data_IF_407141979341
#
_entry.id   IF_407141979341
#
_cell.length_a   1.000
_cell.length_b   1.000
_cell.length_c   1.000
_cell.angle_alpha   90.00
_cell.angle_beta   90.00
_cell.angle_gamma   90.00
#
_symmetry.space_group_name_H-M   'P 1'
#
loop_
_entity.id
_entity.type
_entity.pdbx_description
1 polymer ?
#
# COMPACT_ATOMS: atom_id res chain seq x y z
N UNK A 1 11.74 -8.32 9.43
CA UNK A 1 10.63 -7.34 8.44
C UNK A 1 10.17 -9.03 8.47
N UNK A 2 8.55 -8.99 7.78
CA UNK A 2 7.91 -9.46 7.90
C UNK A 2 7.23 -10.27 6.65
N UNK A 3 7.01 -9.40 5.74
CA UNK A 3 6.95 -9.63 4.50
C UNK A 3 7.29 -8.39 3.73
N UNK A 4 7.15 -8.45 2.37
CA UNK A 4 8.06 -7.75 1.11
C UNK A 4 6.70 -7.55 0.17
N UNK A 5 6.46 -6.78 -0.29
CA UNK A 5 5.64 -6.31 -1.40
C UNK A 5 6.06 -5.63 -2.80
N UNK A 6 5.79 -6.73 -3.40
CA UNK A 6 6.61 -6.56 -4.50
C UNK A 6 5.81 -6.22 -6.07
N UNK A 7 6.15 -4.92 -6.72
CA UNK A 7 5.16 -4.64 -8.01
C UNK A 7 5.42 -4.98 -9.18
N UNK A 8 4.67 -5.39 -10.30
CA UNK A 8 4.63 -5.97 -11.52
C UNK A 8 4.44 -4.82 -12.44
N UNK A 9 5.77 -3.37 -12.17
CA UNK A 9 6.06 -3.30 -13.03
C UNK A 9 7.87 -3.18 -13.45
N UNK A 10 8.15 -2.95 -14.53
CA UNK A 10 9.37 -2.65 -14.96
C UNK A 10 9.64 -1.26 -14.67
N UNK A 11 11.40 -0.90 -14.74
CA UNK A 11 11.88 -0.08 -14.65
C UNK A 11 11.91 0.56 -13.20
N UNK A 12 12.38 1.98 -13.46
CA UNK A 12 12.55 2.45 -11.94
C UNK A 12 10.98 2.63 -11.83
N UNK A 13 10.85 2.87 -10.16
CA UNK A 13 9.74 2.77 -9.84
C UNK A 13 9.14 4.05 -9.85
N UNK A 14 7.43 3.85 -10.76
CA UNK A 14 7.17 5.54 -11.20
C UNK A 14 5.39 5.53 -10.29
N UNK A 15 5.20 6.72 -9.35
CA UNK A 15 4.28 6.88 -8.34
C UNK A 15 2.86 6.15 -9.23
N UNK A 16 1.99 5.02 -8.43
CA UNK A 16 1.29 4.80 -8.66
C UNK A 16 -0.02 6.14 -9.20
N UNK A 17 0.42 6.93 -8.44
CA UNK A 17 -0.90 8.08 -8.44
C UNK A 17 -0.64 8.67 -9.77
N UNK A 18 0.26 8.99 -10.59
CA UNK A 18 0.87 9.31 -11.88
C UNK A 18 -0.11 8.69 -13.01
N UNK A 19 -0.49 7.40 -12.48
CA UNK A 19 -1.78 6.71 -13.41
C UNK A 19 -0.74 6.39 -14.86
N UNK A 20 -1.61 6.81 -15.97
CA UNK A 20 -0.99 6.80 -17.35
C UNK A 20 -0.47 8.01 -18.29
N UNK A 21 -0.40 9.37 -16.80
CA UNK A 21 0.20 10.31 -17.00
C UNK A 21 1.92 10.29 -17.37
N UNK A 22 2.29 9.56 -16.82
CA UNK A 22 4.05 9.09 -16.90
C UNK A 22 3.99 7.57 -17.69
N UNK A 23 4.21 7.08 -18.59
CA UNK A 23 4.31 5.47 -19.62
C UNK A 23 4.72 4.98 -18.28
N UNK A 24 4.32 3.92 -18.33
CA UNK A 24 4.39 2.92 -17.28
C UNK A 24 4.53 1.36 -17.74
N UNK A 25 5.26 0.73 -18.07
CA UNK A 25 5.22 -0.69 -18.50
C UNK A 25 5.14 -2.17 -17.41
N UNK A 26 4.15 -2.52 -17.88
CA UNK A 26 3.91 -3.52 -16.68
C UNK A 26 4.81 -5.00 -17.50
N UNK A 27 5.33 -5.60 -16.47
CA UNK A 27 6.07 -6.58 -16.96
C UNK A 27 5.39 -7.81 -17.71
N UNK A 28 6.28 -8.69 -18.01
CA UNK A 28 5.41 -10.17 -18.33
C UNK A 28 4.88 -11.14 -17.58
N UNK A 29 4.02 -11.49 -17.74
CA UNK A 29 3.20 -12.38 -16.64
C UNK A 29 4.80 -13.44 -16.34
N UNK A 30 5.58 -14.34 -17.04
CA UNK A 30 6.41 -15.30 -16.81
C UNK A 30 7.11 -14.71 -15.89
N UNK A 31 8.32 -13.49 -16.80
CA UNK A 31 9.38 -12.39 -16.26
C UNK A 31 8.41 -12.78 -14.53
N UNK A 32 7.78 -12.04 -14.38
CA UNK A 32 7.18 -11.38 -12.70
C UNK A 32 7.08 -12.57 -12.09
N UNK A 33 6.88 -13.75 -12.90
CA UNK A 33 6.21 -15.71 -12.06
C UNK A 33 7.94 -15.78 -11.56
N UNK A 34 9.18 -15.71 -12.51
CA UNK A 34 10.40 -15.99 -12.12
C UNK A 34 10.93 -15.10 -10.79
N UNK A 35 10.89 -13.75 -10.56
CA UNK A 35 11.14 -12.97 -9.79
C UNK A 35 10.34 -13.72 -8.33
N UNK A 36 9.75 -13.85 -8.37
CA UNK A 36 8.75 -14.09 -6.97
C UNK A 36 9.26 -15.87 -6.96
N UNK A 37 9.49 -16.74 -7.73
CA UNK A 37 10.02 -18.18 -7.53
C UNK A 37 11.46 -17.72 -6.59
N UNK A 38 12.82 -16.95 -7.44
CA UNK A 38 13.52 -16.45 -7.53
C UNK A 38 13.69 -16.02 -5.80
N UNK A 39 12.52 -15.00 -5.31
CA UNK A 39 12.26 -14.65 -3.75
C UNK A 39 11.82 -15.34 -3.13
N UNK A 40 10.94 -16.43 -3.47
CA UNK A 40 10.44 -17.70 -2.59
C UNK A 40 11.75 -18.53 -2.31
N UNK A 41 12.24 -18.72 -3.18
CA UNK A 41 13.43 -19.87 -2.63
C UNK A 41 14.87 -18.91 -2.70
N UNK A 42 15.23 -17.87 -2.23
CA UNK A 42 16.28 -16.73 -1.05
C UNK A 42 15.73 -17.12 0.18
N UNK A 43 14.43 -17.14 0.24
CA UNK A 43 13.89 -17.07 1.95
C UNK A 43 14.58 -18.23 3.00
N UNK A 44 15.03 -17.45 4.09
CA UNK A 44 15.79 -18.11 4.86
C UNK A 44 14.99 -18.69 5.98
N UNK A 45 13.71 -18.51 6.14
CA UNK A 45 12.39 -18.83 7.09
C UNK A 45 10.90 -18.71 6.52
N UNK A 46 9.95 -19.48 6.57
CA UNK A 46 8.82 -20.10 5.88
C UNK A 46 7.85 -19.15 6.89
N UNK A 47 8.23 -18.14 7.44
CA UNK A 47 7.15 -17.09 7.89
C UNK A 47 7.65 -15.84 6.95
N UNK A 48 8.15 -15.77 6.70
CA UNK A 48 8.35 -14.62 5.97
C UNK A 48 7.97 -14.43 4.41
N UNK A 49 7.01 -13.54 4.00
CA UNK A 49 5.72 -13.88 3.19
C UNK A 49 6.35 -12.64 1.87
N UNK A 50 5.97 -13.07 1.14
CA UNK A 50 6.15 -12.38 -0.31
C UNK A 50 4.65 -12.06 -1.16
N UNK A 51 4.00 -10.84 -1.03
CA UNK A 51 3.26 -10.23 -1.82
C UNK A 51 3.01 -9.70 -3.00
N UNK A 52 2.57 -10.21 -3.96
CA UNK A 52 2.63 -9.81 -5.48
C UNK A 52 1.63 -8.47 -5.81
N UNK A 53 2.00 -7.28 -5.39
CA UNK A 53 1.29 -6.55 -5.95
C UNK A 53 0.70 -6.15 -7.40
N UNK A 54 -0.38 -5.95 -8.02
CA UNK A 54 -1.19 -5.95 -9.28
C UNK A 54 -1.42 -4.72 -9.72
N UNK A 55 -0.66 -4.44 -10.82
CA UNK A 55 -0.95 -3.06 -11.05
C UNK A 55 -1.84 -2.73 -12.28
N UNK A 56 -2.56 -3.80 -12.92
CA UNK A 56 -3.52 -4.26 -13.88
C UNK A 56 -4.81 -2.63 -14.23
N UNK A 57 -5.28 -2.92 -12.59
CA UNK A 57 -6.26 -1.90 -12.32
C UNK A 57 -5.71 -0.12 -12.72
N UNK A 58 -4.42 -0.14 -12.15
CA UNK A 58 -3.97 1.34 -12.09
C UNK A 58 -3.17 1.75 -13.61
N UNK A 59 -2.93 0.76 -14.36
CA UNK A 59 -2.81 0.76 -15.77
C UNK A 59 -3.90 0.78 -16.87
N UNK A 60 -5.39 1.01 -16.49
CA UNK A 60 -6.03 0.53 -16.77
C UNK A 60 -6.58 -0.36 -17.99
N UNK A 61 -5.79 -1.93 -17.52
CA UNK A 61 -5.59 -3.30 -18.11
C UNK A 61 -7.24 -4.22 -18.03
N UNK A 62 -7.65 -4.06 -17.15
CA UNK A 62 -9.21 -3.78 -16.29
C UNK A 62 -8.97 -5.32 -15.89
N UNK A 63 -10.43 -5.81 -15.26
CA UNK A 63 -10.51 -6.84 -14.24
C UNK A 63 -9.84 -8.10 -14.55
N UNK A 64 -10.05 -8.77 -15.76
CA UNK A 64 -9.32 -9.86 -16.31
C UNK A 64 -8.10 -10.29 -16.53
N UNK A 65 -7.35 -9.48 -16.92
CA UNK A 65 -6.04 -8.93 -16.36
C UNK A 65 -5.53 -9.20 -15.14
N UNK A 66 -6.23 -8.11 -14.09
CA UNK A 66 -5.56 -8.17 -12.85
C UNK A 66 -5.84 -9.59 -11.82
N UNK A 67 -6.91 -10.70 -12.92
CA UNK A 67 -6.97 -11.75 -12.23
C UNK A 67 -6.34 -12.54 -13.04
N UNK A 68 -5.87 -12.78 -14.09
CA UNK A 68 -5.48 -13.61 -14.85
C UNK A 68 -3.64 -13.65 -14.02
N UNK A 69 -3.11 -12.26 -13.99
CA UNK A 69 -2.19 -12.41 -12.94
C UNK A 69 -2.00 -12.58 -11.50
N UNK A 70 -3.05 -12.38 -11.13
CA UNK A 70 -3.35 -12.50 -9.59
C UNK A 70 -3.08 -14.20 -9.33
N UNK A 71 -3.14 -15.13 -10.22
CA UNK A 71 -3.67 -16.31 -10.30
C UNK A 71 -2.54 -17.26 -11.02
N UNK A 72 -1.75 -16.33 -11.66
CA UNK A 72 -0.20 -16.95 -12.30
C UNK A 72 0.49 -16.64 -11.09
N UNK A 73 0.53 -15.41 -10.48
CA UNK A 73 1.56 -14.79 -9.23
C UNK A 73 1.43 -15.65 -7.78
N UNK A 74 -0.12 -16.49 -7.67
CA UNK A 74 -0.56 -17.41 -6.65
C UNK A 74 0.80 -18.54 -6.76
N UNK A 75 0.21 -19.33 -8.21
CA UNK A 75 0.99 -20.47 -8.47
C UNK A 75 2.57 -20.36 -8.56
N UNK A 76 3.26 -19.47 -8.45
CA UNK A 76 4.53 -19.03 -9.01
C UNK A 76 4.91 -18.79 -7.35
N UNK A 77 4.02 -18.94 -5.95
CA UNK A 77 4.36 -18.84 -4.55
C UNK A 77 3.69 -17.67 -3.97
N UNK A 78 3.44 -16.75 -4.57
CA UNK A 78 3.37 -15.50 -4.09
C UNK A 78 2.29 -15.96 -2.72
N UNK A 79 2.49 -15.59 -1.31
CA UNK A 79 1.96 -15.38 -0.30
C UNK A 79 0.42 -14.56 -0.11
N UNK A 80 0.55 -13.83 -0.83
CA UNK A 80 -0.74 -12.83 -0.97
C UNK A 80 -0.67 -12.19 -2.14
N UNK A 81 -1.80 -11.24 -2.24
CA UNK A 81 -2.00 -10.54 -3.65
C UNK A 81 -2.32 -9.05 -2.77
N UNK A 82 -1.75 -8.18 -3.59
CA UNK A 82 -2.11 -6.72 -3.48
C UNK A 82 -2.82 -5.94 -4.79
N UNK A 83 -3.97 -5.62 -4.43
CA UNK A 83 -4.74 -5.09 -5.51
C UNK A 83 -4.84 -3.67 -5.28
N UNK A 84 -4.15 -3.04 -6.02
CA UNK A 84 -4.87 -1.39 -6.26
C UNK A 84 -4.76 -0.92 -7.40
N UNK A 85 -6.36 0.18 -6.85
CA UNK A 85 -6.88 1.21 -8.03
C UNK A 85 -6.66 2.71 -7.56
N UNK A 86 -6.77 3.10 -8.56
CA UNK A 86 -6.42 5.22 -8.88
C UNK A 86 -7.98 5.51 -8.31
N UNK A 87 -8.92 5.05 -8.53
CA UNK A 87 -10.55 5.67 -8.76
C UNK A 87 -10.61 5.75 -7.36
N UNK A 88 -11.43 6.91 -7.18
CA UNK A 88 -12.53 7.57 -6.11
C UNK A 88 -13.21 6.12 -5.91
N UNK A 89 -14.14 5.68 -6.56
CA UNK A 89 -15.12 4.28 -6.02
C UNK A 89 -14.02 3.23 -5.75
N UNK A 90 -15.00 2.63 -4.87
CA UNK A 90 -14.44 1.09 -4.29
C UNK A 90 -14.98 0.11 -5.22
N UNK A 91 -15.90 0.44 -6.10
CA UNK A 91 -16.39 -0.36 -6.70
C UNK A 91 -15.12 -1.79 -7.94
N UNK A 92 -14.21 -0.52 -8.51
CA UNK A 92 -12.91 -2.19 -9.27
C UNK A 92 -12.08 -2.51 -8.20
N UNK A 93 -12.43 -2.56 -7.06
CA UNK A 93 -11.38 -3.29 -5.65
C UNK A 93 -12.55 -4.53 -5.31
N UNK A 94 -13.83 -3.63 -5.09
CA UNK A 94 -14.91 -4.38 -4.52
C UNK A 94 -15.55 -5.85 -5.77
N UNK A 95 -15.61 -5.59 -7.24
CA UNK A 95 -15.76 -6.12 -8.39
C UNK A 95 -14.85 -7.25 -8.40
N UNK A 96 -12.84 -6.90 -8.31
CA UNK A 96 -11.81 -7.72 -7.86
C UNK A 96 -12.35 -9.42 -6.70
N UNK A 97 -12.34 -7.89 -5.57
CA UNK A 97 -12.19 -9.44 -4.47
C UNK A 97 -13.68 -10.46 -4.65
N UNK A 98 -14.93 -9.86 -5.02
CA UNK A 98 -15.55 -10.53 -5.55
C UNK A 98 -15.26 -11.76 -6.41
N UNK A 99 -14.67 -11.19 -7.40
CA UNK A 99 -14.23 -12.33 -8.59
C UNK A 99 -13.18 -13.11 -8.16
N UNK A 100 -12.40 -13.02 -7.22
CA UNK A 100 -10.94 -13.69 -6.74
C UNK A 100 -11.81 -14.94 -5.76
N UNK A 101 -12.86 -14.11 -4.72
CA UNK A 101 -13.14 -14.97 -3.62
C UNK A 101 -14.18 -16.23 -4.32
N UNK A 102 -14.58 -15.95 -5.29
CA UNK A 102 -15.49 -17.02 -5.66
C UNK A 102 -14.29 -17.99 -6.58
N UNK A 103 -13.34 -17.86 -6.46
CA UNK A 103 -11.97 -19.11 -6.87
C UNK A 103 -11.08 -19.51 -5.99
N UNK A 104 -11.13 -18.47 -5.06
CA UNK A 104 -9.90 -18.75 -3.63
C UNK A 104 -10.62 -17.91 -2.76
N UNK A 105 -10.58 -18.86 -1.58
CA UNK A 105 -11.48 -17.89 -0.27
C UNK A 105 -9.89 -18.23 1.21
N UNK A 106 -8.41 -18.37 0.54
CA UNK A 106 -7.46 -18.62 1.81
C UNK A 106 -6.91 -17.46 1.27
N UNK A 107 -6.33 -17.22 0.00
CA UNK A 107 -5.20 -16.32 -0.26
C UNK A 107 -5.46 -14.76 0.19
N UNK A 108 -4.47 -14.04 0.83
CA UNK A 108 -4.72 -13.09 2.05
C UNK A 108 -4.55 -12.00 0.76
N UNK A 109 -5.71 -10.93 0.79
CA UNK A 109 -5.98 -9.92 -0.15
C UNK A 109 -5.71 -8.30 0.87
N UNK A 110 -4.29 -7.72 0.00
CA UNK A 110 -4.06 -6.45 0.45
C UNK A 110 -4.85 -5.53 -0.14
N UNK A 111 -5.07 -4.74 0.60
CA UNK A 111 -6.04 -3.38 -0.10
C UNK A 111 -5.58 -1.74 0.32
N UNK A 112 -5.47 -0.91 -0.54
CA UNK A 112 -5.01 0.23 -0.09
C UNK A 112 -5.88 1.34 -0.39
N UNK A 113 -6.43 2.38 0.61
CA UNK A 113 -7.97 2.96 -0.04
C UNK A 113 -7.68 4.12 0.20
N UNK A 114 -6.33 4.69 -0.18
CA UNK A 114 -5.77 6.33 -0.69
C UNK A 114 -7.14 6.77 -1.43
N UNK A 115 -6.75 6.53 -2.32
CA UNK A 115 -8.15 7.23 -3.28
C UNK A 115 -9.62 7.03 -3.34
N UNK A 116 -9.79 5.67 -2.84
CA UNK A 116 -11.44 5.57 -2.32
C UNK A 116 -11.52 5.49 -0.94
N UNK A 117 -11.48 6.39 -0.28
CA UNK A 117 -11.70 6.00 0.77
C UNK A 117 -12.83 6.77 1.84
N UNK A 118 -14.00 6.75 1.01
CA UNK A 118 -15.10 6.58 1.50
C UNK A 118 -15.82 5.53 2.12
N UNK A 119 -15.08 4.15 2.16
CA UNK A 119 -15.05 2.78 2.30
C UNK A 119 -14.51 2.51 3.39
N UNK A 120 -15.38 1.96 4.10
CA UNK A 120 -14.62 1.58 5.88
C UNK A 120 -13.67 0.15 5.79
N UNK A 121 -12.49 0.30 6.22
CA UNK A 121 -11.84 -0.89 6.59
C UNK A 121 -12.84 -2.37 7.05
N UNK A 122 -13.79 -1.89 7.69
CA UNK A 122 -14.81 -3.56 7.98
C UNK A 122 -15.51 -3.88 6.48
N UNK A 123 -16.35 -2.67 6.01
CA UNK A 123 -16.91 -2.75 4.24
C UNK A 123 -15.53 -4.18 3.23
N UNK A 124 -14.39 -3.26 3.70
CA UNK A 124 -13.30 -4.15 2.61
C UNK A 124 -13.12 -5.48 3.00
N UNK A 125 -13.11 -5.40 4.41
CA UNK A 125 -13.23 -7.13 5.33
C UNK A 125 -14.16 -7.46 4.95
N UNK A 126 -15.33 -7.20 5.02
CA UNK A 126 -16.49 -8.25 4.51
C UNK A 126 -16.85 -8.20 3.22
N UNK A 127 -15.80 -7.81 2.25
CA UNK A 127 -16.21 -7.86 0.89
C UNK A 127 -14.67 -8.64 0.49
N UNK A 128 -13.95 -9.03 1.68
CA UNK A 128 -12.77 -10.21 1.43
C UNK A 128 -11.92 -9.58 1.91
N UNK A 129 -11.15 -8.46 1.65
CA UNK A 129 -10.15 -8.19 1.81
C UNK A 129 -9.58 -8.35 3.35
N UNK A 130 -7.61 -8.91 3.72
CA UNK A 130 -7.23 -9.16 5.01
C UNK A 130 -6.80 -8.25 5.75
N UNK A 131 -6.12 -7.40 4.49
CA UNK A 131 -4.99 -6.21 5.02
C UNK A 131 -5.67 -5.06 4.21
N UNK A 132 -5.69 -4.22 5.20
CA UNK A 132 -6.12 -2.59 4.95
C UNK A 132 -4.72 -1.54 4.98
N UNK A 133 -4.09 -0.89 3.91
CA UNK A 133 -3.17 0.00 4.45
C UNK A 133 -3.21 1.02 4.17
N UNK A 134 -3.20 2.10 5.48
CA UNK A 134 -3.00 3.60 5.59
C UNK A 134 -1.87 4.14 4.81
N UNK A 135 -1.58 4.12 3.76
CA UNK A 135 0.22 3.88 3.24
C UNK A 135 0.61 5.56 3.48
N UNK A 136 0.04 6.61 3.59
CA UNK A 136 0.23 7.89 3.67
C UNK A 136 0.30 9.33 4.15
N UNK A 137 -1.00 8.74 5.15
CA UNK A 137 -1.72 9.90 6.11
C UNK A 137 -1.35 10.38 7.23
N UNK A 138 -0.26 10.03 7.89
CA UNK A 138 0.08 10.05 8.95
C UNK A 138 1.46 11.04 8.22
N UNK A 139 2.56 10.72 7.36
CA UNK A 139 2.89 11.84 6.92
C UNK A 139 2.67 12.83 5.77
N UNK A 140 1.29 13.01 5.52
CA UNK A 140 0.45 13.59 5.14
C UNK A 140 0.30 14.79 6.42
N UNK A 141 -0.59 14.14 7.50
CA UNK A 141 -0.61 14.86 8.35
C UNK A 141 0.09 15.80 9.76
N UNK A 142 1.48 14.61 9.22
CA UNK A 142 2.43 15.29 10.15
C UNK A 142 2.92 16.81 9.34
N UNK A 143 3.09 16.42 8.20
CA UNK A 143 3.58 17.61 7.37
C UNK A 143 3.01 19.03 7.51
N UNK A 144 1.70 19.10 7.72
CA UNK A 144 0.52 20.04 7.96
C UNK A 144 1.01 20.75 9.36
N UNK A 145 0.77 19.99 10.37
CA UNK A 145 1.67 20.38 11.59
C UNK A 145 2.96 20.92 11.76
N UNK A 146 3.82 20.13 10.66
CA UNK A 146 5.28 20.79 11.18
C UNK A 146 5.36 21.91 10.32
N UNK A 147 4.04 22.40 9.20
CA UNK A 147 4.27 23.51 8.35
C UNK A 147 4.22 25.14 9.11
N UNK A 148 2.24 24.60 10.11
CA UNK A 148 2.18 25.56 10.76
C UNK A 148 2.96 25.92 11.70
N UNK A 149 3.71 24.80 12.36
CA UNK A 149 4.36 25.48 13.61
C UNK A 149 6.14 26.23 12.89
N UNK A 150 6.42 25.61 11.91
CA UNK A 150 7.39 26.48 11.36
C UNK A 150 6.95 27.78 10.82
N UNK A 151 5.92 28.13 9.89
CA UNK A 151 5.15 29.41 10.04
C UNK A 151 5.00 30.12 10.93
N UNK A 152 4.37 29.93 12.20
CA UNK A 152 4.19 30.69 13.35
C UNK A 152 5.62 30.71 14.07
N UNK A 153 6.91 30.13 13.76
CA UNK A 153 7.92 30.66 14.47
C UNK A 153 8.54 31.78 13.24
N UNK A 154 8.22 31.83 12.20
CA UNK A 154 8.45 32.58 11.38
C UNK A 154 8.37 34.34 11.50
N UNK A 155 6.57 33.35 11.59
CA UNK A 155 5.69 34.76 11.92
C UNK A 155 6.29 35.76 13.14
N UNK A 156 6.54 35.34 14.31
CA UNK A 156 6.43 35.30 16.07
C UNK A 156 7.67 36.09 16.28
N UNK A 157 8.73 35.67 15.92
CA UNK A 157 10.15 35.15 15.92
C UNK A 157 10.26 34.41 17.12
N UNK A 158 10.03 33.64 17.21
CA UNK A 158 9.72 32.77 18.62
C UNK A 158 8.77 31.61 19.03
N UNK A 159 8.57 30.94 19.49
CA UNK A 159 8.23 29.31 19.57
C UNK A 159 7.06 29.39 19.99
N UNK A 160 6.93 30.62 20.96
CA UNK A 160 6.10 30.42 22.26
C UNK A 160 4.40 30.25 22.07
N UNK A 161 4.21 30.84 20.82
CA UNK A 161 2.40 30.60 20.10
C UNK A 161 2.47 29.56 19.64
N UNK A 162 3.32 28.94 19.50
CA UNK A 162 3.45 27.50 18.71
C UNK A 162 3.44 25.91 19.86
N UNK A 163 3.57 26.30 21.03
CA UNK A 163 3.31 25.53 22.35
C UNK A 163 2.42 24.71 22.32
N UNK A 164 1.75 25.34 22.31
CA UNK A 164 0.19 24.23 22.33
C UNK A 164 -0.23 23.15 20.97
N UNK A 165 0.29 23.70 19.81
CA UNK A 165 0.27 22.86 18.51
C UNK A 165 1.88 21.73 18.82
N UNK A 166 2.40 21.50 20.01
CA UNK A 166 3.43 20.51 19.71
C UNK A 166 3.34 19.63 21.23
N UNK A 167 3.58 18.10 21.11
CA UNK A 167 3.61 17.57 21.97
C UNK A 167 4.82 18.11 23.19
N UNK A 168 4.47 17.79 24.49
CA UNK A 168 5.48 18.35 25.75
C UNK A 168 7.11 17.79 25.37
N UNK A 169 8.03 18.19 26.01
CA UNK A 169 9.48 17.62 25.89
C UNK A 169 9.04 16.39 26.96
N UNK A 170 8.60 16.22 27.89
CA UNK A 170 8.17 14.93 28.96
C UNK A 170 7.55 13.72 27.86
N UNK A 171 6.59 14.44 27.25
CA UNK A 171 6.07 13.13 26.79
C UNK A 171 6.84 12.92 25.62
N UNK A 172 7.75 13.61 24.48
CA UNK A 172 8.43 13.06 23.66
C UNK A 172 9.76 12.26 24.12
N UNK A 173 10.12 12.62 25.30
CA UNK A 173 11.07 12.05 26.19
C UNK A 173 10.90 10.63 26.43
N UNK A 174 9.21 10.65 26.96
CA UNK A 174 8.89 9.18 27.26
C UNK A 174 8.71 7.82 25.86
N UNK A 175 9.12 8.39 24.51
CA UNK A 175 9.27 7.92 23.68
C UNK A 175 10.28 7.12 23.28
N UNK A 176 11.62 7.83 24.03
CA UNK A 176 12.72 7.42 23.53
C UNK A 176 13.36 6.69 24.82
N UNK A 177 13.64 5.08 24.39
CA UNK A 177 13.93 4.12 25.89
C UNK A 177 15.31 5.07 26.75
N UNK A 178 15.36 5.11 27.76
CA UNK A 178 16.26 5.50 28.64
C UNK A 178 16.48 6.99 28.84
N UNK A 179 15.49 7.77 28.10
CA UNK A 179 15.18 9.34 28.85
C UNK A 179 14.98 9.74 29.71
N UNK A 180 13.86 8.87 30.34
CA UNK A 180 13.11 9.55 31.35
C UNK A 180 12.87 8.05 32.42
#
# INVERSE_FOLDING_TARGET
MSAVIIEDKTGLKKNSLLGNDVEQTQEDIEVFCDKIRAGKNAQITQDFMIIARIESLILDKGQEDALKRTFAYINAGADGIMIHSRQKSPDEVLAFLKAFREKDSKTPVVVVPTSFNEITAKELGEAGANIIIYANHLLRASFVAMQKVAQGILEFDRSKEMESSCMSVKEILSLIPGTI
#
